data_IF_356766241975
#
_entry.id   IF_356766241975
#
_cell.length_a   1.000
_cell.length_b   1.000
_cell.length_c   1.000
_cell.angle_alpha   90.00
_cell.angle_beta   90.00
_cell.angle_gamma   90.00
#
_symmetry.space_group_name_H-M   'P 1'
#
loop_
_entity.id
_entity.type
_entity.pdbx_description
1 polymer ?
#
# COMPACT_ATOMS: atom_id res chain seq x y z
N UNK A 1 -1.53 -9.57 -14.81
CA UNK A 1 -0.92 -9.56 -13.95
C UNK A 1 0.27 -9.50 -14.15
N UNK A 2 1.65 -8.82 -14.07
CA UNK A 2 3.22 -9.12 -14.79
C UNK A 2 3.16 -10.79 -13.96
N UNK A 3 3.41 -12.21 -14.96
CA UNK A 3 3.53 -13.45 -14.62
C UNK A 3 5.29 -13.10 -13.96
N UNK A 4 6.05 -11.97 -13.72
CA UNK A 4 7.58 -12.07 -13.22
C UNK A 4 7.22 -12.45 -11.60
N UNK A 5 8.11 -13.51 -11.38
CA UNK A 5 8.00 -13.47 -9.28
C UNK A 5 7.48 -12.57 -8.86
N UNK A 6 7.67 -12.91 -7.94
CA UNK A 6 7.97 -11.79 -6.43
C UNK A 6 9.17 -11.87 -5.74
N UNK A 7 10.10 -11.08 -5.69
CA UNK A 7 11.46 -10.83 -5.89
C UNK A 7 11.59 -10.08 -4.52
N UNK A 8 12.84 -9.80 -3.55
CA UNK A 8 12.48 -8.98 -2.54
C UNK A 8 12.89 -7.44 -3.55
N UNK A 9 13.90 -7.45 -4.65
CA UNK A 9 13.93 -6.09 -5.24
C UNK A 9 12.36 -6.13 -6.02
N UNK A 10 11.52 -7.01 -6.77
CA UNK A 10 10.23 -6.38 -7.15
C UNK A 10 9.13 -5.71 -6.07
N UNK A 11 9.16 -6.42 -4.87
CA UNK A 11 8.63 -6.04 -3.80
C UNK A 11 8.73 -4.62 -3.53
N UNK A 12 10.22 -4.45 -3.15
CA UNK A 12 11.14 -3.08 -2.53
C UNK A 12 10.50 -1.78 -3.91
N UNK A 13 10.09 -2.26 -4.94
CA UNK A 13 9.90 -1.23 -6.21
C UNK A 13 8.43 -1.01 -6.04
N UNK A 14 7.49 -2.05 -5.66
CA UNK A 14 6.10 -2.24 -5.72
C UNK A 14 5.78 -1.43 -4.30
N UNK A 15 6.39 -1.20 -3.56
CA UNK A 15 6.00 -0.12 -2.61
C UNK A 15 5.83 1.13 -2.74
N UNK A 16 6.40 1.59 -3.64
CA UNK A 16 6.08 2.86 -4.18
C UNK A 16 6.84 4.39 -2.85
N UNK A 17 7.18 3.82 -1.73
CA UNK A 17 7.45 4.97 -0.69
C UNK A 17 8.69 4.10 -0.09
N UNK A 18 9.77 5.24 -0.25
CA UNK A 18 10.99 4.71 0.38
C UNK A 18 11.11 4.44 1.53
N UNK A 19 10.27 4.69 2.88
CA UNK A 19 10.19 5.37 3.90
C UNK A 19 9.66 2.91 4.21
N UNK A 20 8.82 2.64 3.40
CA UNK A 20 8.06 1.61 3.60
C UNK A 20 9.12 0.58 2.96
N UNK A 21 10.18 0.52 1.69
CA UNK A 21 10.91 -0.04 1.15
C UNK A 21 12.17 -0.20 2.42
N UNK A 22 12.70 0.80 3.40
CA UNK A 22 13.76 0.49 4.06
C UNK A 22 13.57 -0.39 4.97
N UNK A 23 11.55 -0.16 5.67
CA UNK A 23 11.31 -0.97 6.65
C UNK A 23 11.53 -2.41 6.40
N UNK A 24 10.98 -2.48 5.04
CA UNK A 24 11.00 -3.57 4.52
C UNK A 24 12.34 -4.88 4.09
N UNK A 25 13.54 -3.75 3.61
CA UNK A 25 14.60 -4.71 3.80
C UNK A 25 15.25 -4.70 5.33
N UNK A 26 15.38 -3.73 6.06
CA UNK A 26 15.68 -4.06 7.26
C UNK A 26 14.78 -5.06 8.30
N UNK A 27 13.09 -5.06 8.04
CA UNK A 27 12.92 -6.73 8.61
C UNK A 27 13.33 -7.98 7.75
N UNK A 28 13.61 -7.90 6.55
CA UNK A 28 14.43 -9.17 6.09
C UNK A 28 15.47 -9.48 6.19
N UNK A 29 16.16 -8.35 6.56
CA UNK A 29 17.94 -8.62 6.60
C UNK A 29 18.24 -8.95 8.11
N UNK A 30 16.98 -8.47 8.99
CA UNK A 30 17.73 -9.20 10.41
C UNK A 30 16.36 -10.76 10.85
N UNK A 31 15.86 -10.86 9.78
CA UNK A 31 14.82 -12.25 10.11
C UNK A 31 15.92 -13.02 10.45
N UNK A 32 15.31 -14.24 11.73
CA UNK A 32 15.92 -15.33 11.58
C UNK A 32 15.69 -16.27 10.21
N UNK A 33 16.86 -17.03 10.64
CA UNK A 33 16.46 -18.04 8.63
C UNK A 33 14.88 -18.53 8.87
N UNK A 34 14.33 -19.05 9.90
CA UNK A 34 12.88 -19.85 10.54
C UNK A 34 11.78 -19.19 10.01
N UNK A 35 12.06 -17.35 10.06
CA UNK A 35 10.64 -16.54 9.64
C UNK A 35 10.92 -15.78 8.48
N UNK A 36 12.05 -16.00 8.03
CA UNK A 36 12.65 -15.07 6.35
C UNK A 36 11.36 -15.32 5.31
N UNK A 37 10.88 -16.61 5.25
CA UNK A 37 9.80 -16.32 4.28
C UNK A 37 8.43 -15.72 4.98
N UNK A 38 8.00 -15.89 6.52
CA UNK A 38 6.89 -15.19 6.82
C UNK A 38 7.09 -14.08 6.60
N UNK A 39 8.26 -13.48 6.70
CA UNK A 39 8.54 -12.27 6.82
C UNK A 39 8.14 -11.71 5.16
N UNK A 40 8.93 -12.12 4.30
CA UNK A 40 8.56 -12.27 2.80
C UNK A 40 7.34 -12.21 2.31
N UNK A 41 6.64 -12.93 3.02
CA UNK A 41 5.37 -13.68 2.13
C UNK A 41 3.91 -12.29 2.90
N UNK A 42 4.18 -12.11 3.61
CA UNK A 42 3.50 -10.64 4.90
C UNK A 42 3.89 -9.39 3.81
N UNK A 43 5.21 -9.52 3.19
CA UNK A 43 5.70 -8.08 2.42
C UNK A 43 5.04 -8.05 0.74
N UNK A 44 5.19 -9.52 0.66
CA UNK A 44 4.63 -9.97 -0.84
C UNK A 44 3.32 -9.11 -0.80
N UNK A 45 2.55 -10.00 -0.01
CA UNK A 45 1.17 -9.50 0.13
C UNK A 45 0.88 -7.86 0.18
N UNK A 46 1.58 -7.13 1.02
CA UNK A 46 0.98 -5.97 0.93
C UNK A 46 1.43 -4.96 -0.47
N UNK A 47 2.97 -5.69 -0.99
CA UNK A 47 2.82 -4.90 -2.02
C UNK A 47 2.06 -5.13 -3.14
N UNK A 48 1.58 -6.48 -3.37
CA UNK A 48 0.30 -6.71 -4.10
C UNK A 48 -0.73 -6.21 -3.78
N UNK A 49 -1.04 -5.84 -2.11
CA UNK A 49 -2.67 -4.95 -2.48
C UNK A 49 -2.11 -3.89 -2.62
N UNK A 50 -0.81 -3.21 -2.53
CA UNK A 50 -0.46 -1.55 -3.02
C UNK A 50 -0.68 -1.56 -4.58
N UNK A 51 0.05 -2.34 -5.26
CA UNK A 51 0.07 -2.34 -7.05
C UNK A 51 -1.45 -2.11 -7.23
N UNK A 52 -2.34 -3.22 -6.82
CA UNK A 52 -4.06 -3.23 -6.68
C UNK A 52 -4.45 -2.00 -6.87
N UNK A 53 -4.18 -1.15 -5.53
CA UNK A 53 -4.88 -0.14 -5.25
C UNK A 53 -4.45 1.16 -6.29
N UNK A 54 -3.04 1.31 -6.17
CA UNK A 54 -2.70 2.22 -7.33
C UNK A 54 -2.85 1.86 -9.01
N UNK A 55 -3.61 0.42 -9.01
CA UNK A 55 -4.15 0.44 -10.51
C UNK A 55 -5.89 0.99 -10.31
N UNK A 56 -6.64 0.49 -9.30
CA UNK A 56 -8.10 1.05 -9.22
C UNK A 56 -8.23 2.37 -8.90
N UNK A 57 -6.87 3.43 -8.15
CA UNK A 57 -6.89 4.64 -8.55
C UNK A 57 -6.55 5.22 -10.00
N UNK A 58 -5.72 4.57 -11.06
CA UNK A 58 -5.85 5.26 -11.69
C UNK A 58 -6.79 5.00 -12.98
N UNK A 59 -7.61 3.98 -12.51
CA UNK A 59 -8.59 3.33 -13.62
C UNK A 59 -10.45 4.38 -12.92
N UNK A 60 -9.92 4.84 -11.60
CA UNK A 60 -11.16 6.18 -11.04
C UNK A 60 -10.86 7.48 -11.72
N UNK A 61 -9.40 7.85 -11.37
CA UNK A 61 -9.05 8.91 -12.14
C UNK A 61 -8.94 9.09 -13.37
N UNK A 62 -8.97 8.15 -14.67
CA UNK A 62 -9.84 7.73 -16.01
C UNK A 62 -11.00 7.71 -16.04
N UNK A 63 -11.46 7.33 -15.23
CA UNK A 63 -13.38 7.65 -15.65
C UNK A 63 -13.78 9.16 -15.22
N UNK A 64 -12.92 9.63 -14.17
CA UNK A 64 -13.50 10.56 -13.93
C UNK A 64 -12.60 11.96 -15.12
N UNK A 65 -11.91 11.58 -15.71
CA UNK A 65 -11.45 12.63 -16.67
C UNK A 65 -12.27 11.66 -18.21
N UNK A 66 -12.96 11.15 -18.17
CA UNK A 66 -14.04 10.64 -19.46
C UNK A 66 -15.64 11.61 -18.76
N UNK A 67 -15.42 12.02 -17.52
CA UNK A 67 -16.81 12.29 -16.88
C UNK A 67 -18.23 10.93 -16.68
N UNK A 68 -17.26 10.03 -16.39
CA UNK A 68 -17.95 8.92 -16.27
C UNK A 68 -18.05 8.50 -15.25
N UNK A 69 -18.88 8.33 -14.32
CA UNK A 69 -18.82 7.96 -12.94
C UNK A 69 -18.26 6.37 -12.50
N UNK A 70 -16.87 6.59 -11.16
CA UNK A 70 -15.82 5.37 -11.56
C UNK A 70 -16.69 4.12 -10.85
N UNK A 71 -16.63 2.83 -11.37
CA UNK A 71 -17.61 1.79 -11.13
C UNK A 71 -16.91 1.39 -9.90
N UNK A 72 -18.54 1.19 -8.81
CA UNK A 72 -18.29 0.64 -7.59
C UNK A 72 -18.97 0.99 -6.84
N UNK A 73 -19.08 0.39 -5.60
CA UNK A 73 -19.87 1.17 -4.22
C UNK A 73 -19.21 2.01 -3.24
N UNK A 74 -19.61 3.48 -2.92
CA UNK A 74 -18.97 4.12 -2.78
C UNK A 74 -19.11 4.75 -1.44
N UNK A 75 -18.63 4.51 -0.46
CA UNK A 75 -18.70 4.56 1.40
C UNK A 75 -18.26 5.68 1.21
N UNK A 76 -18.83 6.92 1.76
CA UNK A 76 -18.79 7.90 2.17
C UNK A 76 -17.93 8.11 3.41
N UNK A 77 -16.84 8.30 3.47
CA UNK A 77 -15.44 7.84 4.29
C UNK A 77 -15.41 9.52 5.24
N UNK A 78 -15.93 10.76 4.59
CA UNK A 78 -15.71 12.08 4.90
C UNK A 78 -15.54 11.88 6.74
N UNK A 79 -16.18 11.64 7.74
CA UNK A 79 -16.51 11.67 8.86
C UNK A 79 -14.98 10.80 9.45
N UNK A 80 -15.04 9.67 8.99
CA UNK A 80 -13.99 9.01 9.15
C UNK A 80 -12.78 9.59 9.18
N UNK A 81 -12.34 10.02 8.13
CA UNK A 81 -10.92 10.93 7.81
C UNK A 81 -11.04 11.85 8.32
N UNK A 82 -12.23 12.69 8.21
CA UNK A 82 -11.85 14.04 10.00
C UNK A 82 -11.54 13.91 10.95
N UNK A 83 -11.68 12.23 11.53
CA UNK A 83 -11.70 12.22 12.82
C UNK A 83 -10.32 11.13 13.25
N UNK A 84 -10.01 10.50 12.06
CA UNK A 84 -8.65 10.27 12.11
C UNK A 84 -7.53 11.94 12.10
N UNK A 85 -7.42 12.85 11.42
CA UNK A 85 -6.92 13.63 11.07
C UNK A 85 -6.82 14.66 12.47
N UNK A 86 -8.18 14.82 13.34
CA UNK A 86 -8.08 14.96 14.45
C UNK A 86 -7.58 14.49 15.39
N UNK A 87 -7.17 13.20 15.65
CA UNK A 87 -6.09 11.96 16.28
C UNK A 87 -4.96 12.11 15.71
N UNK A 88 -4.51 12.49 14.88
CA UNK A 88 -3.12 12.97 14.25
C UNK A 88 -2.44 14.01 15.24
N UNK A 89 -3.39 15.20 14.62
CA UNK A 89 -3.28 16.46 15.13
C UNK A 89 -2.79 16.91 16.69
N UNK A 90 -3.85 15.65 17.39
CA UNK A 90 -4.01 15.92 18.70
C UNK A 90 -2.17 15.05 19.58
N UNK A 91 -2.24 14.19 19.26
CA UNK A 91 -1.00 13.42 19.38
C UNK A 91 0.59 14.07 18.86
N UNK A 92 0.31 14.90 18.11
CA UNK A 92 1.57 15.66 17.13
C UNK A 92 1.91 17.64 18.35
N UNK A 93 1.24 17.69 19.09
CA UNK A 93 1.18 18.31 20.31
C UNK A 93 1.49 18.39 21.57
N UNK A 94 2.14 17.62 21.48
CA UNK A 94 3.21 17.11 22.69
C UNK A 94 4.48 17.02 22.70
#
# INVERSE_FOLDING_TARGET
>A
MSEQPWTIESIRDALGNPALAQRFLGEINRAPAHELLRVFARWERIAKDTVAAVRRGREIAAAEARGEEPAGEWVDATDRVRAEAERIRARGAA
#
